data_IF_456512269636
#
_entry.id   IF_456512269636
#
_cell.length_a   1.000
_cell.length_b   1.000
_cell.length_c   1.000
_cell.angle_alpha   90.00
_cell.angle_beta   90.00
_cell.angle_gamma   90.00
#
_symmetry.space_group_name_H-M   'P 1'
#
loop_
_entity.id
_entity.type
_entity.pdbx_description
1 polymer ?
#
# COMPACT_ATOMS: atom_id res chain seq x y z
N UNK A 1 -81.91 55.19 -2.69
CA UNK A 1 -80.85 53.88 -2.15
C UNK A 1 -80.84 52.59 -3.02
N UNK A 2 -80.07 52.26 -4.06
CA UNK A 2 -78.71 51.80 -3.57
C UNK A 2 -79.35 50.01 -3.66
N UNK A 3 -78.65 48.89 -4.27
CA UNK A 3 -78.04 48.57 -5.31
C UNK A 3 -78.38 47.06 -5.72
N UNK A 4 -77.91 46.65 -6.85
CA UNK A 4 -77.36 45.83 -7.63
C UNK A 4 -76.80 44.64 -7.15
N UNK A 5 -75.81 43.32 -7.53
CA UNK A 5 -76.40 42.51 -8.62
C UNK A 5 -76.27 40.75 -7.89
N UNK A 6 -76.51 39.82 -8.92
CA UNK A 6 -75.21 38.51 -9.06
C UNK A 6 -75.97 37.63 -9.71
N UNK A 7 -76.08 37.15 -11.11
CA UNK A 7 -76.03 35.83 -12.37
C UNK A 7 -74.51 35.53 -12.20
N UNK A 8 -73.92 34.43 -12.59
CA UNK A 8 -74.84 33.36 -13.46
C UNK A 8 -74.06 32.21 -13.60
N UNK A 9 -74.07 31.14 -14.23
CA UNK A 9 -73.48 29.76 -14.85
C UNK A 9 -74.10 29.15 -15.91
N UNK A 10 -72.99 28.80 -16.37
CA UNK A 10 -72.78 27.47 -17.28
C UNK A 10 -71.31 27.61 -18.58
N UNK A 11 -70.40 26.56 -18.49
CA UNK A 11 -70.45 25.16 -18.84
C UNK A 11 -69.86 24.98 -20.01
N UNK A 12 -67.97 24.74 -19.91
CA UNK A 12 -67.39 23.52 -20.62
C UNK A 12 -67.11 23.11 -22.37
N UNK A 13 -66.21 23.52 -22.63
CA UNK A 13 -65.95 22.78 -24.00
C UNK A 13 -64.15 22.70 -23.86
N UNK A 14 -63.77 21.52 -24.62
CA UNK A 14 -62.26 21.50 -24.64
C UNK A 14 -61.95 20.57 -25.80
N UNK A 15 -61.22 20.33 -26.45
CA UNK A 15 -59.97 20.90 -27.51
C UNK A 15 -59.78 21.03 -28.58
N UNK A 16 -58.11 21.18 -29.23
CA UNK A 16 -57.16 20.54 -30.02
C UNK A 16 -55.91 21.01 -29.04
N UNK A 17 -55.13 19.72 -29.07
CA UNK A 17 -53.56 19.88 -28.28
C UNK A 17 -52.66 20.95 -29.22
N UNK A 18 -52.16 21.56 -28.67
CA UNK A 18 -50.95 22.31 -29.14
C UNK A 18 -49.38 21.86 -28.46
N UNK A 19 -48.45 20.73 -29.18
CA UNK A 19 -47.53 20.52 -28.52
C UNK A 19 -46.18 21.53 -28.02
N UNK A 20 -46.31 21.14 -26.99
CA UNK A 20 -45.03 21.61 -25.92
C UNK A 20 -43.53 21.20 -26.71
N UNK A 21 -42.76 21.79 -27.20
CA UNK A 21 -41.64 21.46 -27.76
C UNK A 21 -41.06 21.03 -26.06
N UNK A 22 -40.13 20.44 -26.05
CA UNK A 22 -39.15 20.42 -25.15
C UNK A 22 -37.66 20.87 -25.59
N UNK A 23 -36.01 20.90 -25.47
CA UNK A 23 -35.59 20.51 -26.28
C UNK A 23 -34.45 21.78 -26.77
N UNK A 24 -34.14 22.18 -25.75
CA UNK A 24 -33.13 23.01 -26.61
C UNK A 24 -32.43 23.54 -24.76
N UNK A 25 -33.18 23.95 -23.94
CA UNK A 25 -31.85 24.05 -22.47
C UNK A 25 -31.66 22.64 -21.86
N UNK A 26 -32.87 21.75 -22.07
CA UNK A 26 -32.11 20.78 -21.09
C UNK A 26 -31.31 19.82 -21.69
N UNK A 27 -31.03 19.63 -22.98
CA UNK A 27 -29.97 19.09 -23.89
C UNK A 27 -28.82 20.11 -23.91
N UNK A 28 -29.24 21.57 -23.44
CA UNK A 28 -27.51 22.04 -23.27
C UNK A 28 -27.17 21.94 -22.02
N UNK A 29 -27.86 21.64 -20.39
CA UNK A 29 -27.72 21.43 -19.48
C UNK A 29 -27.40 19.92 -19.10
N UNK A 30 -27.55 18.85 -20.20
CA UNK A 30 -27.00 17.80 -20.02
C UNK A 30 -25.49 17.83 -20.45
N UNK A 31 -25.61 18.13 -22.03
CA UNK A 31 -23.94 18.86 -22.06
C UNK A 31 -23.09 19.26 -21.31
N UNK A 32 -23.63 20.11 -20.15
CA UNK A 32 -22.60 20.76 -19.63
C UNK A 32 -22.58 19.80 -18.21
N UNK A 33 -23.53 19.14 -18.01
CA UNK A 33 -23.10 18.08 -16.74
C UNK A 33 -22.51 17.02 -17.43
N UNK A 34 -22.24 16.71 -18.52
CA UNK A 34 -21.17 15.27 -18.61
C UNK A 34 -20.24 15.72 -19.32
N UNK A 35 -19.94 17.35 -19.57
CA UNK A 35 -18.56 17.68 -19.88
C UNK A 35 -17.77 17.87 -18.55
N UNK A 36 -18.43 18.35 -17.16
CA UNK A 36 -18.22 18.52 -16.16
C UNK A 36 -18.03 17.64 -15.57
N UNK A 37 -18.46 15.85 -15.96
CA UNK A 37 -18.31 14.68 -15.36
C UNK A 37 -17.17 14.05 -15.68
N UNK A 38 -17.02 14.30 -17.41
CA UNK A 38 -15.87 14.24 -18.01
C UNK A 38 -14.58 14.78 -17.75
N UNK A 39 -14.37 16.28 -17.39
CA UNK A 39 -13.33 16.61 -16.67
C UNK A 39 -13.22 16.41 -15.28
N UNK A 40 -13.80 15.90 -14.56
CA UNK A 40 -13.53 15.68 -13.38
C UNK A 40 -12.83 14.31 -13.21
N UNK A 41 -13.62 13.26 -13.74
CA UNK A 41 -12.83 11.64 -14.55
C UNK A 41 -11.29 12.20 -15.14
N UNK A 42 -10.86 12.73 -16.11
CA UNK A 42 -9.68 13.45 -16.31
C UNK A 42 -8.73 13.72 -15.33
N UNK A 43 -9.21 14.91 -14.00
CA UNK A 43 -8.30 15.47 -13.27
C UNK A 43 -8.33 14.11 -12.37
N UNK A 44 -9.09 13.34 -12.07
CA UNK A 44 -8.90 11.75 -11.13
C UNK A 44 -7.84 11.15 -11.82
N UNK A 45 -8.03 10.88 -12.89
CA UNK A 45 -7.21 9.91 -13.92
C UNK A 45 -5.60 10.46 -13.74
N UNK A 46 -5.62 11.69 -14.18
CA UNK A 46 -4.06 12.28 -14.21
C UNK A 46 -3.42 12.24 -13.01
N UNK A 47 -4.25 12.49 -11.68
CA UNK A 47 -3.97 12.65 -10.43
C UNK A 47 -3.48 11.22 -9.82
N UNK A 48 -4.15 9.83 -10.07
CA UNK A 48 -4.12 8.82 -9.74
C UNK A 48 -2.69 8.39 -10.98
N UNK A 49 -2.42 9.06 -11.97
CA UNK A 49 -1.19 8.40 -13.03
C UNK A 49 0.18 8.86 -12.27
N UNK A 50 -0.33 10.44 -12.54
CA UNK A 50 0.52 11.11 -11.25
C UNK A 50 1.48 10.48 -10.06
N UNK A 51 0.16 10.49 -9.20
CA UNK A 51 0.62 9.58 -7.98
C UNK A 51 1.27 8.17 -8.22
N UNK A 52 1.12 7.00 -9.25
CA UNK A 52 1.71 5.87 -9.64
C UNK A 52 3.19 6.66 -10.63
N UNK A 53 3.51 7.85 -10.94
CA UNK A 53 3.98 8.24 -11.45
C UNK A 53 5.16 8.68 -10.39
N UNK A 54 5.17 9.42 -9.11
CA UNK A 54 5.65 9.66 -7.67
C UNK A 54 6.20 8.62 -7.08
N UNK A 55 5.17 7.61 -7.12
CA UNK A 55 5.59 5.93 -6.35
C UNK A 55 6.82 6.21 -6.28
N UNK A 56 7.72 6.37 -5.73
CA UNK A 56 9.07 5.97 -5.05
C UNK A 56 9.81 4.23 -4.38
N UNK A 57 10.15 3.20 -4.77
CA UNK A 57 10.33 2.08 -3.85
C UNK A 57 11.81 2.27 -4.13
N UNK A 58 11.73 1.53 -2.31
CA UNK A 58 13.31 0.97 -2.61
C UNK A 58 13.85 -0.28 -2.93
N UNK A 59 14.97 -0.34 -3.58
CA UNK A 59 15.49 -1.71 -4.02
C UNK A 59 16.21 -1.75 -2.63
N UNK A 60 15.72 -3.32 -2.06
CA UNK A 60 16.96 -3.86 -1.41
C UNK A 60 16.96 -5.46 -1.60
N UNK A 61 18.72 -5.82 -1.31
CA UNK A 61 18.95 -7.38 -1.26
C UNK A 61 18.38 -8.26 0.55
N UNK A 62 17.34 -9.28 0.45
CA UNK A 62 17.01 -10.03 1.03
C UNK A 62 17.29 -11.49 0.49
N UNK A 63 18.34 -12.26 1.46
CA UNK A 63 17.97 -13.61 1.39
C UNK A 63 18.93 -13.89 -0.17
N UNK A 64 19.84 -13.03 -0.59
CA UNK A 64 20.01 -13.14 -2.28
C UNK A 64 19.40 -12.49 -3.16
N UNK A 65 18.20 -12.36 -2.76
CA UNK A 65 17.13 -11.92 -3.32
C UNK A 65 16.62 -9.97 -4.00
N UNK A 66 16.53 -9.55 -4.66
CA UNK A 66 15.94 -8.18 -4.85
C UNK A 66 14.40 -8.21 -4.50
N UNK A 67 14.05 -6.94 -3.63
CA UNK A 67 12.79 -6.62 -3.73
C UNK A 67 12.65 -5.24 -3.16
N UNK A 68 11.25 -4.69 -3.01
CA UNK A 68 11.22 -3.55 -3.08
C UNK A 68 10.45 -3.52 -2.16
N UNK A 69 11.06 -2.02 -1.25
CA UNK A 69 9.63 -1.40 -0.31
C UNK A 69 9.36 -0.25 -0.21
N UNK A 70 8.36 0.37 -0.35
CA UNK A 70 7.60 1.62 -0.62
C UNK A 70 7.98 2.56 0.52
N UNK A 71 8.58 3.52 -0.50
CA UNK A 71 8.95 4.70 0.64
C UNK A 71 8.13 5.48 1.82
N UNK A 72 7.37 4.95 1.60
CA UNK A 72 6.34 6.24 2.32
C UNK A 72 5.79 4.78 3.74
N UNK A 73 6.24 3.75 3.51
CA UNK A 73 5.73 1.90 4.95
C UNK A 73 7.67 3.13 5.18
N UNK A 74 8.34 3.35 4.96
CA UNK A 74 9.82 3.44 5.64
C UNK A 74 9.80 4.77 6.47
N UNK A 75 10.81 4.60 7.84
CA UNK A 75 11.20 5.87 8.55
C UNK A 75 12.81 5.71 8.05
N UNK A 76 13.83 5.04 8.63
CA UNK A 76 14.56 5.48 8.41
C UNK A 76 15.57 4.42 8.01
N UNK A 77 17.01 4.99 7.28
CA UNK A 77 18.02 3.85 6.83
C UNK A 77 19.32 3.71 7.93
N UNK A 78 19.53 2.84 8.01
CA UNK A 78 20.63 2.81 9.78
C UNK A 78 21.67 2.01 9.04
N UNK A 79 23.00 2.27 9.48
CA UNK A 79 23.95 1.21 9.14
C UNK A 79 24.04 0.32 10.05
N UNK A 80 23.75 -1.19 9.95
CA UNK A 80 23.69 -1.93 10.87
C UNK A 80 24.60 -2.09 11.81
N UNK A 81 26.29 -2.14 11.41
CA UNK A 81 27.59 -1.97 11.92
C UNK A 81 27.69 -0.95 13.12
N UNK A 82 27.59 -1.37 14.26
CA UNK A 82 27.68 -0.27 15.51
C UNK A 82 26.29 -0.79 16.01
N UNK A 83 25.43 -0.97 15.82
CA UNK A 83 23.79 -1.18 16.01
C UNK A 83 23.93 -2.33 17.31
N UNK A 84 23.85 -1.74 18.90
CA UNK A 84 23.68 -2.59 19.83
C UNK A 84 22.13 -2.94 20.11
N UNK A 85 22.10 -4.52 18.87
CA UNK A 85 20.44 -5.11 19.12
C UNK A 85 20.94 -6.03 20.53
N UNK A 86 19.53 -5.60 21.72
CA UNK A 86 19.81 -6.70 22.14
C UNK A 86 18.92 -8.19 22.67
N UNK A 87 19.19 -8.87 22.55
CA UNK A 87 18.54 -10.11 22.04
C UNK A 87 17.52 -10.47 23.58
N UNK A 88 16.29 -10.93 22.84
CA UNK A 88 15.09 -11.66 23.52
C UNK A 88 15.30 -12.81 24.11
N UNK A 89 15.35 -13.69 25.35
CA UNK A 89 15.32 -14.76 25.33
C UNK A 89 13.68 -15.00 24.72
N UNK A 90 13.63 -16.52 24.39
CA UNK A 90 12.63 -17.55 23.59
C UNK A 90 11.99 -16.66 22.67
N UNK A 91 12.73 -15.62 22.49
CA UNK A 91 12.09 -15.44 20.65
C UNK A 91 12.27 -15.96 19.62
N UNK A 92 11.46 -16.13 18.74
CA UNK A 92 11.67 -16.55 16.61
C UNK A 92 13.29 -16.33 16.69
N UNK A 93 13.62 -17.22 15.97
CA UNK A 93 15.25 -16.90 15.65
C UNK A 93 15.54 -15.90 14.35
N UNK A 94 14.25 -15.05 13.67
CA UNK A 94 14.17 -14.19 12.83
C UNK A 94 13.85 -13.22 13.69
N UNK A 95 13.67 -12.73 15.00
CA UNK A 95 13.42 -11.80 16.30
C UNK A 95 15.32 -11.53 16.84
N UNK A 96 15.88 -10.54 16.08
CA UNK A 96 17.04 -10.20 16.45
C UNK A 96 17.43 -9.70 17.63
N UNK A 97 16.01 -9.35 18.71
CA UNK A 97 15.88 -8.39 19.62
C UNK A 97 15.14 -7.23 19.38
N UNK A 98 16.05 -5.94 20.44
CA UNK A 98 15.64 -5.00 20.54
C UNK A 98 16.62 -3.78 20.67
N UNK A 99 16.52 -2.79 20.32
CA UNK A 99 17.35 -1.93 19.84
C UNK A 99 17.07 -0.32 20.17
N UNK A 100 17.91 0.83 20.45
CA UNK A 100 17.32 2.12 20.88
C UNK A 100 17.62 2.71 19.20
N UNK A 101 16.44 3.27 19.12
CA UNK A 101 16.90 4.20 17.31
C UNK A 101 15.76 5.18 17.50
N UNK A 102 16.63 6.61 17.77
CA UNK A 102 16.01 7.65 17.91
C UNK A 102 15.42 8.18 19.28
N UNK A 103 15.69 7.26 20.27
CA UNK A 103 15.10 7.58 21.31
C UNK A 103 14.08 6.63 21.96
N UNK A 104 13.65 5.86 20.92
CA UNK A 104 12.58 4.95 21.04
C UNK A 104 13.12 3.14 21.03
N UNK A 105 12.56 2.15 21.48
CA UNK A 105 12.91 1.19 21.90
C UNK A 105 12.44 0.27 20.36
N UNK A 106 12.77 -0.17 19.81
CA UNK A 106 12.70 -1.03 18.30
C UNK A 106 12.86 -1.93 17.94
N UNK A 107 11.80 -3.26 18.12
CA UNK A 107 12.05 -4.89 17.74
C UNK A 107 12.99 -4.59 16.40
N UNK A 108 14.01 -5.45 16.07
CA UNK A 108 14.93 -5.47 15.13
C UNK A 108 14.26 -6.91 15.11
N UNK A 109 14.02 -7.47 13.22
CA UNK A 109 13.80 -8.38 12.59
C UNK A 109 14.96 -8.72 11.36
N UNK A 110 15.21 -9.78 11.32
CA UNK A 110 15.80 -10.42 10.20
C UNK A 110 15.24 -10.47 9.28
N UNK A 111 14.81 -9.96 8.14
CA UNK A 111 13.71 -9.98 7.52
C UNK A 111 13.80 -11.31 6.55
N UNK A 112 15.43 -11.67 5.61
CA UNK A 112 15.79 -12.80 5.54
C UNK A 112 15.42 -14.30 5.57
N UNK A 113 15.72 -14.25 7.44
CA UNK A 113 15.43 -15.32 8.06
C UNK A 113 13.88 -15.64 8.30
N UNK A 114 12.81 -14.30 8.11
CA UNK A 114 11.47 -14.52 8.51
C UNK A 114 11.29 -15.00 7.51
N UNK A 115 11.73 -14.66 6.16
CA UNK A 115 11.40 -15.06 5.02
C UNK A 115 11.71 -16.92 4.51
N UNK A 116 12.11 -17.35 5.55
CA UNK A 116 12.78 -18.57 5.29
C UNK A 116 14.60 -18.75 4.85
N UNK A 117 15.10 -17.59 4.33
CA UNK A 117 16.07 -17.30 3.33
C UNK A 117 17.02 -17.22 5.06
N UNK A 118 18.64 -17.70 4.24
CA UNK A 118 19.77 -17.38 5.06
C UNK A 118 19.38 -15.84 5.61
N UNK A 119 20.30 -15.62 7.19
CA UNK A 119 20.52 -14.73 7.56
C UNK A 119 21.66 -13.70 6.88
N UNK A 120 21.35 -12.70 6.79
CA UNK A 120 22.74 -11.54 6.43
C UNK A 120 23.79 -12.11 7.22
N UNK A 121 25.06 -12.11 6.40
CA UNK A 121 26.43 -12.32 7.21
C UNK A 121 26.87 -10.57 7.60
N UNK A 122 27.00 -10.63 8.83
CA UNK A 122 27.71 -9.40 9.72
C UNK A 122 28.13 -8.97 8.50
N UNK A 123 27.41 -6.97 8.44
CA UNK A 123 28.77 -6.35 7.83
C UNK A 123 28.49 -4.99 7.48
N UNK A 124 29.88 -4.07 7.20
CA UNK A 124 29.17 -2.73 6.72
C UNK A 124 28.27 -2.37 6.02
N UNK A 125 28.09 -3.59 4.89
CA UNK A 125 26.81 -3.22 3.74
C UNK A 125 25.64 -3.95 3.86
N UNK A 126 24.93 -4.51 5.73
CA UNK A 126 23.62 -4.28 5.70
C UNK A 126 23.30 -3.23 6.48
N UNK A 127 21.86 -2.88 5.92
CA UNK A 127 21.25 -1.92 6.79
C UNK A 127 20.13 -2.05 7.49
N UNK A 128 19.80 -1.23 8.80
CA UNK A 128 18.07 -1.78 9.36
C UNK A 128 17.81 -0.37 8.92
N UNK A 129 16.39 -0.48 8.53
CA UNK A 129 15.32 -0.14 7.79
C UNK A 129 14.00 -0.13 9.41
N UNK A 130 14.16 1.31 9.48
CA UNK A 130 12.75 1.19 10.47
C UNK A 130 11.34 1.45 9.87
N UNK A 131 10.63 0.64 10.36
CA UNK A 131 8.96 1.01 9.89
C UNK A 131 8.72 2.58 9.97
N UNK A 132 7.54 3.51 9.05
CA UNK A 132 7.56 4.22 9.19
C UNK A 132 6.43 4.54 10.65
N UNK A 133 6.58 5.00 11.39
CA UNK A 133 5.34 5.49 12.61
C UNK A 133 3.97 5.36 12.68
N UNK A 134 3.42 5.61 10.64
CA UNK A 134 2.46 5.97 10.26
C UNK A 134 1.78 3.94 10.23
N UNK A 135 2.57 3.02 10.67
CA UNK A 135 2.33 1.79 10.59
C UNK A 135 1.93 1.34 12.12
N UNK A 136 1.89 2.16 13.09
CA UNK A 136 1.97 1.71 14.23
C UNK A 136 2.69 0.56 15.50
N UNK A 137 3.22 0.16 14.41
CA UNK A 137 4.74 -0.60 14.63
C UNK A 137 6.02 -0.01 14.95
N UNK A 138 6.30 -0.19 16.08
CA UNK A 138 7.95 0.16 16.42
C UNK A 138 8.69 -0.73 16.09
N UNK A 139 9.10 -1.29 14.59
CA UNK A 139 9.73 -2.72 14.46
C UNK A 139 11.18 -1.91 13.49
N UNK A 140 11.71 -2.31 13.08
CA UNK A 140 12.73 -2.37 12.02
C UNK A 140 13.29 -3.78 10.96
N UNK A 141 13.90 -3.82 10.45
CA UNK A 141 14.19 -4.79 9.68
C UNK A 141 15.73 -4.86 8.90
N UNK A 142 16.16 -6.20 9.36
CA UNK A 142 17.83 -5.90 8.84
C UNK A 142 17.63 -6.27 7.16
N UNK A 143 18.06 -5.88 6.23
CA UNK A 143 18.75 -6.47 4.96
C UNK A 143 19.85 -6.46 4.71
N UNK A 144 20.44 -6.98 3.35
CA UNK A 144 21.45 -6.73 2.97
C UNK A 144 22.30 -5.67 2.72
N UNK A 145 21.74 -5.35 1.97
CA UNK A 145 22.19 -3.78 1.05
C UNK A 145 21.00 -3.44 0.70
N UNK A 146 21.19 -2.25 0.69
CA UNK A 146 20.61 -0.84 -0.53
C UNK A 146 21.00 -0.93 -1.82
N UNK A 147 20.16 -1.29 -2.82
CA UNK A 147 20.14 -1.18 -4.44
C UNK A 147 19.90 0.04 -5.02
N UNK A 148 19.38 0.51 -3.81
CA UNK A 148 18.85 2.20 -4.66
C UNK A 148 17.30 2.33 -4.99
N UNK A 149 17.17 3.20 -5.34
CA UNK A 149 15.78 4.06 -5.27
C UNK A 149 14.93 3.15 -6.98
N UNK A 150 14.12 2.89 -6.83
CA UNK A 150 13.14 2.28 -8.57
C UNK A 150 12.03 3.06 -8.51
N UNK A 151 11.50 3.55 -9.68
CA UNK A 151 10.31 4.22 -9.60
C UNK A 151 9.05 2.93 -10.45
N UNK A 152 8.01 3.08 -9.60
CA UNK A 152 6.81 1.50 -9.79
C UNK A 152 6.99 1.34 -11.05
N UNK A 153 6.76 2.56 -11.65
CA UNK A 153 6.21 2.76 -13.32
C UNK A 153 7.14 2.89 -14.30
N UNK A 154 8.45 2.20 -14.08
CA UNK A 154 9.56 2.08 -15.15
C UNK A 154 9.33 0.41 -14.90
N UNK A 155 8.51 -0.33 -14.24
CA UNK A 155 8.64 -1.57 -13.35
C UNK A 155 7.50 -2.55 -13.94
N UNK A 156 7.40 -3.66 -15.00
CA UNK A 156 6.20 -4.21 -15.41
C UNK A 156 6.18 -5.79 -14.59
N UNK A 157 4.49 -5.56 -14.14
CA UNK A 157 3.84 -6.60 -13.44
C UNK A 157 4.12 -8.11 -14.07
N UNK A 158 4.39 -8.92 -13.52
CA UNK A 158 4.69 -10.23 -13.76
C UNK A 158 3.96 -10.82 -12.76
N UNK A 159 3.29 -12.10 -12.91
CA UNK A 159 2.82 -12.94 -12.14
C UNK A 159 3.36 -13.19 -10.40
N UNK A 160 2.94 -13.39 -9.17
CA UNK A 160 3.57 -13.66 -8.47
C UNK A 160 3.59 -15.37 -8.82
N UNK A 161 4.88 -15.44 -7.90
CA UNK A 161 5.38 -17.57 -7.54
C UNK A 161 3.60 -17.57 -6.96
N UNK A 162 3.47 -19.31 -6.92
CA UNK A 162 3.03 -20.27 -6.57
C UNK A 162 2.53 -19.80 -4.88
N UNK A 163 1.41 -19.75 -3.89
CA UNK A 163 1.07 -19.52 -2.64
C UNK A 163 2.21 -18.05 -2.23
N UNK A 164 2.31 -17.01 -2.26
CA UNK A 164 3.33 -15.81 -1.96
C UNK A 164 2.22 -15.45 -0.26
N UNK A 165 2.99 -15.17 0.39
CA UNK A 165 2.70 -14.73 1.65
C UNK A 165 1.45 -13.54 1.46
N UNK A 166 1.23 -13.15 2.09
CA UNK A 166 0.02 -12.39 2.00
C UNK A 166 0.68 -10.70 1.84
N UNK A 167 1.65 -10.63 2.37
CA UNK A 167 2.54 -9.36 2.84
C UNK A 167 3.60 -9.25 1.39
N UNK A 168 3.28 -10.20 0.44
CA UNK A 168 3.94 -10.22 -0.99
C UNK A 168 3.08 -9.41 -1.91
N UNK A 169 2.98 -8.18 -2.03
CA UNK A 169 2.33 -7.41 -2.70
C UNK A 169 2.10 -7.70 -4.39
N UNK A 170 3.29 -7.30 -4.73
CA UNK A 170 3.99 -7.32 -6.34
C UNK A 170 4.99 -8.08 -6.97
N UNK A 171 5.08 -9.17 -7.76
CA UNK A 171 5.97 -9.16 -8.77
C UNK A 171 6.23 -8.56 -9.85
N UNK A 172 7.83 -8.05 -9.72
CA UNK A 172 7.74 -7.24 -10.84
C UNK A 172 9.06 -7.95 -11.41
N UNK A 173 9.43 -6.59 -13.11
CA UNK A 173 10.44 -7.01 -13.31
C UNK A 173 10.63 -5.56 -14.18
N UNK A 174 12.41 -5.38 -14.17
CA UNK A 174 12.34 -3.86 -14.78
C UNK A 174 13.25 -4.60 -16.46
N UNK A 175 13.57 -3.22 -16.64
CA UNK A 175 14.17 -2.76 -18.07
C UNK A 175 15.11 -4.39 -18.31
N UNK A 176 15.72 -4.45 -17.47
CA UNK A 176 17.22 -5.40 -17.16
C UNK A 176 16.98 -6.64 -17.41
N UNK A 177 15.64 -7.00 -16.94
CA UNK A 177 15.28 -8.24 -17.01
C UNK A 177 15.22 -8.66 -15.52
N UNK A 178 15.53 -8.06 -14.40
CA UNK A 178 15.76 -8.02 -13.15
C UNK A 178 14.53 -8.73 -12.73
N UNK A 179 14.08 -9.54 -11.75
CA UNK A 179 13.06 -9.71 -11.03
C UNK A 179 12.66 -9.05 -9.52
N UNK A 180 12.38 -8.59 -9.49
CA UNK A 180 11.89 -8.08 -7.87
C UNK A 180 10.55 -8.44 -7.27
N UNK A 181 10.66 -8.45 -6.10
CA UNK A 181 9.41 -9.12 -5.13
C UNK A 181 9.13 -7.45 -4.23
N UNK A 182 8.22 -6.73 -4.43
CA UNK A 182 7.41 -5.94 -3.72
C UNK A 182 6.77 -6.31 -2.50
N UNK A 183 7.36 -5.72 -1.29
CA UNK A 183 6.82 -6.48 0.05
C UNK A 183 6.02 -5.38 0.88
N UNK A 184 4.64 -5.46 1.24
CA UNK A 184 4.07 -4.83 1.82
C UNK A 184 4.28 -4.92 3.62
N UNK A 185 4.95 -3.69 4.06
CA UNK A 185 5.04 -3.63 5.24
C UNK A 185 4.12 -3.84 6.43
N UNK A 186 2.68 -2.78 5.84
CA UNK A 186 1.85 -2.99 6.85
C UNK A 186 1.32 -4.29 6.52
N UNK A 187 0.91 -4.95 5.68
CA UNK A 187 0.46 -6.40 5.59
C UNK A 187 1.30 -7.30 6.43
N UNK A 188 2.73 -7.04 5.78
CA UNK A 188 3.71 -7.40 7.16
C UNK A 188 3.38 -7.43 8.15
N UNK A 189 3.57 -6.14 8.88
CA UNK A 189 3.30 -5.90 10.74
C UNK A 189 1.90 -6.18 11.30
N UNK A 190 0.55 -6.62 10.17
CA UNK A 190 -0.34 -7.40 10.56
C UNK A 190 -0.60 -8.50 10.57
N UNK A 191 0.87 -9.36 10.14
CA UNK A 191 0.48 -10.72 10.23
C UNK A 191 0.93 -11.92 11.46
N UNK A 192 -0.03 -12.65 11.49
CA UNK A 192 0.43 -13.64 12.98
C UNK A 192 1.62 -13.70 13.39
N UNK A 193 2.29 -14.46 12.48
CA UNK A 193 3.94 -14.95 12.45
C UNK A 193 4.33 -13.75 13.05
N UNK A 194 4.11 -12.86 12.47
CA UNK A 194 5.33 -11.47 12.16
C UNK A 194 4.69 -11.21 13.87
N UNK A 195 3.83 -10.90 14.47
CA UNK A 195 3.17 -10.36 15.45
C UNK A 195 4.04 -11.39 16.98
N UNK A 196 3.63 -13.01 16.89
CA UNK A 196 3.86 -13.38 17.65
C UNK A 196 5.10 -14.01 17.22
N UNK A 197 6.05 -13.21 18.06
CA UNK A 197 7.47 -13.33 18.04
C UNK A 197 8.25 -14.41 19.01
N UNK A 198 7.19 -14.88 19.47
CA UNK A 198 7.55 -15.33 20.82
C UNK A 198 7.42 -17.18 20.75
N UNK A 199 8.05 -17.79 21.50
CA UNK A 199 8.40 -19.00 21.15
C UNK A 199 7.16 -19.99 21.46
N UNK A 200 6.65 -20.19 20.03
CA UNK A 200 5.43 -21.20 19.81
C UNK A 200 5.82 -22.37 19.22
N UNK A 201 6.24 -23.39 20.04
CA UNK A 201 6.22 -24.77 19.78
C UNK A 201 7.89 -25.54 19.77
N UNK A 202 8.41 -26.23 20.58
CA UNK A 202 9.19 -27.08 20.50
C UNK A 202 9.62 -27.90 18.82
N UNK A 203 10.47 -27.36 17.91
CA UNK A 203 10.97 -28.30 16.81
C UNK A 203 10.74 -29.77 17.37
N UNK A 204 9.73 -30.60 17.01
CA UNK A 204 10.04 -31.45 17.59
C UNK A 204 11.32 -32.38 16.88
N UNK A 205 11.88 -32.72 18.16
CA UNK A 205 13.18 -33.65 18.27
C UNK A 205 12.64 -34.85 17.38
N UNK A 206 12.94 -35.25 16.15
CA UNK A 206 12.46 -36.26 15.54
C UNK A 206 13.53 -37.32 15.80
N UNK A 207 13.28 -38.04 16.72
CA UNK A 207 13.82 -39.40 16.81
C UNK A 207 15.10 -40.18 15.92
N UNK A 208 16.22 -39.68 16.03
CA UNK A 208 16.97 -40.60 15.20
C UNK A 208 17.41 -41.75 15.81
N UNK A 209 17.06 -42.46 15.99
CA UNK A 209 17.11 -43.84 16.38
C UNK A 209 19.12 -44.59 16.59
#
# INVERSE_FOLDING_TARGET
>A
MQTMPGHGVSTAAFPPAAAAMPSFETGARQGRLRQYQLQLIERIQAARSGALAARKELGVMLGGRPCLLDLTQLGEIVIATGVQIQGVPLAQDWYLGLAAMRGRLTGVVDLARYMGEPSCVPGNHCRIITFSPRLGLNCAVLVERVLGLRQLRTLQSIPLPDAPPSWAAQALRDSEGQQWLRLDLAQLAQSERFLDAGFGGLAAHKDIC
#
